data_IF_857448159188
#
_entry.id   IF_857448159188
#
_cell.length_a   1.000
_cell.length_b   1.000
_cell.length_c   1.000
_cell.angle_alpha   90.00
_cell.angle_beta   90.00
_cell.angle_gamma   90.00
#
_symmetry.space_group_name_H-M   'P 1'
#
loop_
_entity.id
_entity.type
_entity.pdbx_description
1 polymer ?
2 polymer ?
3 non-polymer ?
4 non-polymer ?
5 non-polymer ?
6 water ?
#
# COMPACT_ATOMS: atom_id res chain seq x y z
N UNK A 1 -7.74 25.01 -12.92
CA UNK A 1 -8.64 25.01 -14.07
C UNK A 1 -7.85 25.23 -15.34
N UNK A 2 -6.54 25.33 -15.16
CA UNK A 2 -5.64 25.73 -16.24
C UNK A 2 -5.43 24.62 -17.28
N UNK A 3 -5.72 23.37 -16.93
CA UNK A 3 -5.59 22.26 -17.87
C UNK A 3 -6.94 21.74 -18.35
N UNK A 4 -8.03 22.43 -18.02
CA UNK A 4 -9.33 21.88 -18.30
C UNK A 4 -9.64 20.73 -17.36
N UNK A 5 -10.72 20.03 -17.68
CA UNK A 5 -11.27 18.99 -16.83
C UNK A 5 -11.02 17.62 -17.44
N UNK A 6 -10.86 16.65 -16.56
CA UNK A 6 -10.90 15.24 -16.89
C UNK A 6 -12.34 14.77 -16.99
N UNK A 7 -12.58 13.78 -17.85
CA UNK A 7 -13.81 12.99 -17.80
C UNK A 7 -13.41 11.70 -17.10
N UNK A 8 -13.61 11.66 -15.79
CA UNK A 8 -13.07 10.57 -14.99
C UNK A 8 -13.79 9.27 -15.27
N UNK A 9 -15.11 9.31 -15.49
CA UNK A 9 -15.83 8.08 -15.84
C UNK A 9 -15.33 7.52 -17.16
N UNK A 10 -15.01 8.39 -18.11
CA UNK A 10 -14.42 7.93 -19.37
C UNK A 10 -13.07 7.28 -19.12
N UNK A 11 -12.25 7.90 -18.29
CA UNK A 11 -10.91 7.37 -18.03
C UNK A 11 -10.99 6.03 -17.33
N UNK A 12 -11.83 5.93 -16.29
CA UNK A 12 -12.01 4.67 -15.59
C UNK A 12 -12.54 3.60 -16.55
N UNK A 13 -13.56 3.94 -17.35
CA UNK A 13 -14.09 2.97 -18.30
C UNK A 13 -13.05 2.47 -19.28
N UNK A 14 -12.18 3.35 -19.78
CA UNK A 14 -11.14 2.90 -20.69
C UNK A 14 -10.12 2.04 -19.97
N UNK A 15 -9.81 2.35 -18.70
CA UNK A 15 -8.85 1.53 -17.96
C UNK A 15 -9.40 0.13 -17.70
N UNK A 16 -10.69 0.03 -17.37
CA UNK A 16 -11.29 -1.27 -17.10
C UNK A 16 -11.49 -2.11 -18.34
N UNK A 17 -11.40 -1.51 -19.54
CA UNK A 17 -11.51 -2.27 -20.78
C UNK A 17 -10.21 -2.95 -21.18
N UNK A 18 -9.28 -3.16 -20.24
CA UNK A 18 -8.01 -3.78 -20.57
C UNK A 18 -7.95 -5.26 -20.20
N UNK A 28 -4.26 4.01 -23.31
CA UNK A 28 -4.92 4.96 -24.21
C UNK A 28 -5.45 6.21 -23.50
N UNK A 29 -4.56 6.88 -22.75
CA UNK A 29 -4.83 8.17 -22.12
C UNK A 29 -3.89 9.19 -22.73
N UNK A 30 -4.33 10.44 -22.80
CA UNK A 30 -3.38 11.45 -23.24
C UNK A 30 -2.44 11.83 -22.10
N UNK A 31 -1.29 12.39 -22.48
CA UNK A 31 -0.34 12.91 -21.50
C UNK A 31 -1.01 13.87 -20.54
N UNK A 32 -1.86 14.77 -21.06
CA UNK A 32 -2.53 15.74 -20.21
C UNK A 32 -3.51 15.07 -19.27
N UNK A 33 -4.17 13.97 -19.70
CA UNK A 33 -5.05 13.25 -18.78
C UNK A 33 -4.29 12.69 -17.59
N UNK A 34 -3.15 12.06 -17.85
CA UNK A 34 -2.37 11.49 -16.76
C UNK A 34 -1.82 12.60 -15.87
N UNK A 35 -1.33 13.69 -16.48
CA UNK A 35 -0.89 14.84 -15.70
C UNK A 35 -2.01 15.33 -14.79
N UNK A 36 -3.23 15.45 -15.33
CA UNK A 36 -4.37 15.86 -14.54
C UNK A 36 -4.65 14.92 -13.38
N UNK A 37 -4.55 13.61 -13.62
CA UNK A 37 -4.69 12.63 -12.54
C UNK A 37 -3.66 12.89 -11.43
N UNK A 38 -2.41 13.13 -11.81
CA UNK A 38 -1.37 13.40 -10.83
C UNK A 38 -1.64 14.69 -10.04
N UNK A 39 -1.97 15.77 -10.74
CA UNK A 39 -2.09 17.07 -10.07
C UNK A 39 -3.31 17.11 -9.15
N UNK A 40 -4.43 16.54 -9.60
CA UNK A 40 -5.64 16.57 -8.78
C UNK A 40 -5.48 15.64 -7.58
N UNK A 41 -4.94 14.43 -7.80
CA UNK A 41 -4.73 13.56 -6.66
C UNK A 41 -3.68 14.12 -5.70
N UNK A 42 -2.66 14.80 -6.24
CA UNK A 42 -1.68 15.47 -5.38
C UNK A 42 -2.36 16.46 -4.46
N UNK A 43 -3.26 17.27 -5.00
CA UNK A 43 -3.98 18.23 -4.15
C UNK A 43 -4.78 17.51 -3.08
N UNK A 44 -5.40 16.38 -3.42
CA UNK A 44 -6.17 15.65 -2.40
C UNK A 44 -5.26 15.08 -1.33
N UNK A 45 -4.13 14.46 -1.71
CA UNK A 45 -3.18 13.96 -0.72
C UNK A 45 -2.75 15.06 0.23
N UNK A 46 -2.45 16.25 -0.30
CA UNK A 46 -2.01 17.33 0.57
C UNK A 46 -3.13 17.88 1.45
N UNK A 47 -4.40 17.73 1.04
CA UNK A 47 -5.49 18.18 1.89
C UNK A 47 -5.81 17.23 3.05
N UNK A 48 -5.27 16.02 3.02
CA UNK A 48 -5.50 15.04 4.07
C UNK A 48 -4.23 14.82 4.88
N UNK A 49 -4.34 14.31 6.11
CA UNK A 49 -3.15 14.18 6.96
C UNK A 49 -2.15 13.19 6.39
N UNK A 50 -0.89 13.36 6.78
CA UNK A 50 0.12 12.39 6.38
C UNK A 50 0.00 11.09 7.19
N UNK A 51 -0.59 11.15 8.37
CA UNK A 51 -0.95 9.98 9.16
C UNK A 51 -2.48 9.89 9.11
N UNK A 52 -2.98 8.97 8.31
CA UNK A 52 -4.43 8.89 8.12
C UNK A 52 -5.09 8.27 9.34
N UNK A 53 -6.27 8.77 9.69
CA UNK A 53 -7.10 8.22 10.76
C UNK A 53 -8.38 7.72 10.11
N UNK A 54 -8.49 6.40 9.98
CA UNK A 54 -9.53 5.74 9.20
C UNK A 54 -10.47 4.95 10.11
N UNK A 55 -11.64 4.65 9.58
CA UNK A 55 -12.61 3.81 10.27
C UNK A 55 -12.94 2.60 9.40
N UNK A 56 -13.12 1.45 10.03
CA UNK A 56 -13.64 0.26 9.37
C UNK A 56 -15.14 0.42 9.09
N UNK A 57 -15.70 -0.36 8.15
CA UNK A 57 -15.20 -1.44 7.29
C UNK A 57 -14.23 -0.97 6.20
N UNK A 58 -13.27 -1.84 5.87
CA UNK A 58 -12.18 -1.45 5.01
C UNK A 58 -11.58 -2.74 4.46
N UNK A 59 -11.09 -2.68 3.23
CA UNK A 59 -10.24 -3.73 2.68
C UNK A 59 -8.83 -3.17 2.53
N UNK A 60 -7.85 -3.91 3.03
CA UNK A 60 -6.45 -3.47 3.06
C UNK A 60 -5.64 -4.36 2.13
N UNK A 61 -4.91 -3.74 1.21
CA UNK A 61 -4.17 -4.42 0.15
C UNK A 61 -2.68 -4.09 0.23
N UNK A 62 -1.84 -5.08 -0.06
CA UNK A 62 -0.40 -4.90 -0.17
C UNK A 62 0.07 -4.67 -1.60
N UNK A 63 1.32 -5.06 -1.87
CA UNK A 63 2.05 -4.61 -3.06
C UNK A 63 1.35 -5.04 -4.35
N UNK A 64 1.42 -4.17 -5.37
CA UNK A 64 0.90 -4.44 -6.70
C UNK A 64 2.01 -4.56 -7.74
N UNK A 65 2.99 -3.65 -7.71
CA UNK A 65 4.15 -3.69 -8.61
C UNK A 65 3.74 -3.86 -10.07
N UNK A 66 2.83 -3.00 -10.52
CA UNK A 66 2.48 -2.93 -11.92
C UNK A 66 1.79 -4.15 -12.50
N UNK A 67 1.30 -5.06 -11.64
CA UNK A 67 0.60 -6.26 -12.12
C UNK A 67 -0.88 -5.90 -12.26
N UNK A 68 -1.18 -5.18 -13.34
CA UNK A 68 -2.46 -4.49 -13.45
C UNK A 68 -3.64 -5.48 -13.50
N UNK A 69 -3.47 -6.59 -14.22
CA UNK A 69 -4.55 -7.57 -14.30
C UNK A 69 -4.85 -8.18 -12.93
N UNK A 70 -3.83 -8.31 -12.08
CA UNK A 70 -4.06 -8.79 -10.73
C UNK A 70 -4.81 -7.76 -9.89
N UNK A 71 -4.49 -6.47 -10.08
CA UNK A 71 -5.28 -5.41 -9.43
C UNK A 71 -6.75 -5.50 -9.82
N UNK A 72 -7.02 -5.67 -11.12
CA UNK A 72 -8.42 -5.82 -11.54
C UNK A 72 -9.07 -7.04 -10.89
N UNK A 73 -8.32 -8.14 -10.72
CA UNK A 73 -8.87 -9.29 -10.00
C UNK A 73 -9.16 -8.96 -8.54
N UNK A 74 -8.29 -8.17 -7.92
CA UNK A 74 -8.48 -7.76 -6.54
C UNK A 74 -9.79 -7.00 -6.39
N UNK A 75 -10.06 -6.06 -7.29
CA UNK A 75 -11.30 -5.31 -7.24
C UNK A 75 -12.50 -6.20 -7.55
N UNK A 76 -12.34 -7.13 -8.49
CA UNK A 76 -13.43 -8.04 -8.81
C UNK A 76 -13.87 -8.83 -7.58
N UNK A 77 -12.91 -9.36 -6.81
CA UNK A 77 -13.28 -10.19 -5.67
C UNK A 77 -13.55 -9.38 -4.40
N UNK A 78 -12.88 -8.24 -4.22
CA UNK A 78 -13.15 -7.38 -3.08
C UNK A 78 -14.33 -6.45 -3.27
N UNK A 79 -14.74 -6.22 -4.51
CA UNK A 79 -15.76 -5.24 -4.80
C UNK A 79 -15.17 -3.95 -5.35
N UNK A 80 -15.62 -3.53 -6.53
CA UNK A 80 -15.10 -2.28 -7.08
C UNK A 80 -15.57 -1.11 -6.23
N UNK A 81 -14.73 -0.09 -6.05
CA UNK A 81 -15.17 1.14 -5.37
C UNK A 81 -16.40 1.71 -6.06
N UNK A 82 -17.36 2.26 -5.31
CA UNK A 82 -17.32 2.46 -3.85
C UNK A 82 -18.00 1.33 -3.05
N UNK A 83 -18.14 0.14 -3.66
CA UNK A 83 -18.82 -0.96 -2.99
C UNK A 83 -18.06 -1.39 -1.74
N UNK A 84 -16.74 -1.29 -1.77
CA UNK A 84 -15.91 -1.46 -0.59
C UNK A 84 -15.02 -0.24 -0.44
N UNK A 85 -14.64 0.06 0.80
CA UNK A 85 -13.58 1.02 1.08
C UNK A 85 -12.21 0.32 1.01
N UNK A 86 -11.20 1.05 0.52
CA UNK A 86 -9.87 0.48 0.31
C UNK A 86 -8.78 1.31 0.97
N UNK A 87 -7.78 0.61 1.50
CA UNK A 87 -6.49 1.15 1.89
C UNK A 87 -5.41 0.30 1.23
N UNK A 88 -4.61 0.88 0.35
CA UNK A 88 -3.45 0.22 -0.23
C UNK A 88 -2.20 0.67 0.51
N UNK A 89 -1.24 -0.24 0.67
CA UNK A 89 -0.07 0.01 1.50
C UNK A 89 1.19 0.36 0.69
N UNK A 90 1.06 0.63 -0.61
CA UNK A 90 2.17 1.15 -1.41
C UNK A 90 2.71 0.14 -2.41
N UNK A 91 3.77 0.57 -3.10
CA UNK A 91 4.47 -0.20 -4.13
C UNK A 91 3.54 -0.57 -5.28
N UNK A 92 2.98 0.49 -5.90
CA UNK A 92 2.08 0.36 -7.05
C UNK A 92 2.85 0.13 -8.34
N UNK A 93 4.07 0.65 -8.43
CA UNK A 93 4.82 0.70 -9.67
C UNK A 93 6.09 -0.15 -9.53
N UNK A 94 6.77 -0.33 -10.67
CA UNK A 94 8.04 -1.04 -10.85
C UNK A 94 7.85 -2.55 -11.03
N UNK A 95 8.79 -3.18 -11.74
CA UNK A 95 8.88 -4.62 -11.97
C UNK A 95 7.82 -5.12 -12.93
N UNK A 96 6.56 -4.77 -12.71
CA UNK A 96 5.50 -5.23 -13.58
C UNK A 96 5.48 -4.52 -14.92
N UNK A 97 4.66 -5.04 -15.83
CA UNK A 97 4.61 -4.54 -17.20
C UNK A 97 3.66 -3.36 -17.37
N UNK A 98 2.76 -3.12 -16.43
CA UNK A 98 1.73 -2.10 -16.58
C UNK A 98 1.65 -1.22 -15.33
N UNK A 99 2.77 -0.57 -14.99
CA UNK A 99 2.74 0.36 -13.86
C UNK A 99 1.83 1.55 -14.15
N UNK A 100 1.80 2.02 -15.40
CA UNK A 100 1.02 3.21 -15.72
C UNK A 100 -0.48 2.97 -15.54
N UNK A 101 -0.99 1.85 -16.08
CA UNK A 101 -2.40 1.53 -15.90
C UNK A 101 -2.74 1.37 -14.43
N UNK A 102 -1.85 0.72 -13.67
CA UNK A 102 -2.07 0.50 -12.23
C UNK A 102 -2.24 1.82 -11.49
N UNK A 103 -1.24 2.69 -11.60
CA UNK A 103 -1.30 3.92 -10.81
C UNK A 103 -2.39 4.86 -11.35
N UNK A 104 -2.65 4.84 -12.66
CA UNK A 104 -3.73 5.70 -13.17
C UNK A 104 -5.08 5.27 -12.63
N UNK A 105 -5.35 3.96 -12.58
CA UNK A 105 -6.64 3.54 -12.03
C UNK A 105 -6.73 3.89 -10.55
N UNK A 106 -5.65 3.69 -9.81
CA UNK A 106 -5.69 3.99 -8.38
C UNK A 106 -5.90 5.48 -8.12
N UNK A 107 -5.21 6.34 -8.87
CA UNK A 107 -5.38 7.77 -8.71
C UNK A 107 -6.78 8.22 -9.13
N UNK A 108 -7.33 7.60 -10.18
CA UNK A 108 -8.70 7.92 -10.58
C UNK A 108 -9.69 7.61 -9.46
N UNK A 109 -9.57 6.42 -8.85
CA UNK A 109 -10.46 6.10 -7.74
C UNK A 109 -10.23 7.03 -6.55
N UNK A 110 -8.98 7.41 -6.29
CA UNK A 110 -8.72 8.36 -5.22
C UNK A 110 -9.43 9.70 -5.48
N UNK A 111 -9.38 10.18 -6.73
CA UNK A 111 -10.04 11.44 -7.05
C UNK A 111 -11.55 11.30 -6.94
N UNK A 112 -12.09 10.16 -7.34
CA UNK A 112 -13.55 10.04 -7.33
C UNK A 112 -14.08 9.75 -5.94
N UNK A 113 -13.36 8.97 -5.13
CA UNK A 113 -13.81 8.59 -3.79
C UNK A 113 -12.76 9.01 -2.75
N UNK A 114 -12.51 10.31 -2.60
CA UNK A 114 -11.40 10.74 -1.73
C UNK A 114 -11.58 10.40 -0.26
N UNK A 115 -12.80 10.13 0.20
CA UNK A 115 -13.02 9.78 1.61
C UNK A 115 -13.21 8.29 1.83
N UNK A 116 -13.15 7.47 0.77
CA UNK A 116 -13.42 6.04 0.90
C UNK A 116 -12.34 5.19 0.24
N UNK A 117 -11.23 5.80 -0.14
CA UNK A 117 -10.20 5.13 -0.95
C UNK A 117 -8.89 5.80 -0.61
N UNK A 118 -7.90 5.03 -0.16
CA UNK A 118 -6.69 5.59 0.41
C UNK A 118 -5.47 4.85 -0.09
N UNK A 119 -4.41 5.61 -0.38
CA UNK A 119 -3.16 5.07 -0.90
C UNK A 119 -2.03 5.51 0.02
N UNK A 120 -1.30 4.56 0.59
CA UNK A 120 -0.08 4.90 1.32
C UNK A 120 1.12 4.85 0.38
N UNK A 121 2.20 5.47 0.84
CA UNK A 121 3.45 5.49 0.10
C UNK A 121 4.26 4.23 0.40
N UNK A 122 4.69 3.53 -0.66
CA UNK A 122 5.66 2.46 -0.53
C UNK A 122 7.06 2.96 -0.89
N UNK A 123 8.08 2.12 -0.66
CA UNK A 123 9.43 2.59 -0.96
C UNK A 123 9.66 2.76 -2.46
N UNK A 124 8.80 2.17 -3.30
CA UNK A 124 8.93 2.39 -4.74
C UNK A 124 8.22 3.65 -5.21
N UNK A 125 7.46 4.32 -4.35
CA UNK A 125 6.92 5.64 -4.71
C UNK A 125 7.91 6.75 -4.35
N UNK A 126 9.17 6.52 -4.72
CA UNK A 126 10.22 7.53 -4.63
C UNK A 126 11.05 7.45 -5.89
N UNK A 127 11.38 8.62 -6.45
CA UNK A 127 12.17 8.66 -7.67
C UNK A 127 13.50 7.94 -7.52
N UNK A 128 14.10 7.95 -6.32
CA UNK A 128 15.40 7.28 -6.16
C UNK A 128 15.30 5.78 -6.43
N UNK A 129 14.12 5.19 -6.27
CA UNK A 129 13.93 3.76 -6.48
C UNK A 129 13.32 3.47 -7.84
N UNK A 130 12.21 4.12 -8.18
CA UNK A 130 11.54 3.78 -9.43
C UNK A 130 12.23 4.38 -10.65
N UNK A 131 13.28 5.19 -10.44
CA UNK A 131 14.21 5.52 -11.51
C UNK A 131 14.85 4.26 -12.08
N UNK A 132 15.09 3.27 -11.22
CA UNK A 132 15.90 2.12 -11.57
C UNK A 132 15.06 0.87 -11.86
N UNK A 133 13.93 0.71 -11.19
CA UNK A 133 13.23 -0.58 -11.19
C UNK A 133 12.05 -0.64 -12.16
N UNK A 134 11.96 0.29 -13.11
CA UNK A 134 11.04 0.11 -14.21
C UNK A 134 10.17 1.29 -14.60
N UNK A 135 9.74 2.08 -13.61
CA UNK A 135 8.72 3.10 -13.88
C UNK A 135 9.27 4.21 -14.76
N UNK A 136 10.48 4.69 -14.47
CA UNK A 136 11.12 5.70 -15.32
C UNK A 136 11.18 5.23 -16.77
N UNK A 137 11.64 3.99 -16.98
CA UNK A 137 11.73 3.45 -18.33
C UNK A 137 10.36 3.36 -19.00
N UNK A 138 9.33 2.98 -18.24
CA UNK A 138 7.98 2.86 -18.82
C UNK A 138 7.42 4.23 -19.22
N UNK A 139 7.57 5.22 -18.35
CA UNK A 139 7.16 6.58 -18.67
C UNK A 139 7.88 7.09 -19.92
N UNK A 140 9.20 6.88 -19.96
CA UNK A 140 10.00 7.38 -21.08
C UNK A 140 9.62 6.71 -22.39
N UNK A 141 9.36 5.40 -22.34
CA UNK A 141 8.98 4.67 -23.55
C UNK A 141 7.58 5.06 -24.03
N UNK A 142 6.63 5.18 -23.12
CA UNK A 142 5.24 5.40 -23.54
C UNK A 142 4.92 6.88 -23.63
N UNK A 143 5.44 7.71 -22.72
CA UNK A 143 5.24 9.15 -22.83
C UNK A 143 6.50 9.99 -22.89
N UNK A 144 6.99 10.46 -21.74
CA UNK A 144 8.22 11.26 -21.71
C UNK A 144 8.66 11.43 -20.26
N UNK A 145 9.86 11.99 -20.09
CA UNK A 145 10.46 12.11 -18.76
C UNK A 145 9.71 13.14 -17.92
N UNK A 146 9.19 14.18 -18.57
CA UNK A 146 8.44 15.20 -17.85
C UNK A 146 7.26 14.59 -17.11
N UNK A 147 6.58 13.62 -17.75
CA UNK A 147 5.49 12.93 -17.09
C UNK A 147 5.98 12.18 -15.86
N UNK A 148 7.12 11.49 -15.97
CA UNK A 148 7.68 10.79 -14.82
C UNK A 148 7.97 11.75 -13.67
N UNK A 149 8.49 12.95 -13.98
CA UNK A 149 8.71 13.95 -12.94
C UNK A 149 7.40 14.43 -12.33
N UNK A 150 6.34 14.55 -13.13
CA UNK A 150 5.03 14.88 -12.56
C UNK A 150 4.57 13.79 -11.60
N UNK A 151 4.78 12.52 -11.97
CA UNK A 151 4.46 11.43 -11.04
C UNK A 151 5.27 11.57 -9.75
N UNK A 152 6.55 11.92 -9.87
CA UNK A 152 7.38 12.09 -8.68
C UNK A 152 6.82 13.16 -7.76
N UNK A 153 6.40 14.30 -8.33
CA UNK A 153 5.76 15.35 -7.54
C UNK A 153 4.52 14.84 -6.81
N UNK A 154 3.73 14.00 -7.47
CA UNK A 154 2.56 13.42 -6.82
C UNK A 154 2.95 12.44 -5.70
N UNK A 155 3.85 11.50 -6.01
CA UNK A 155 4.32 10.51 -5.03
C UNK A 155 4.89 11.17 -3.79
N UNK A 156 5.59 12.30 -3.96
CA UNK A 156 6.20 13.00 -2.85
C UNK A 156 5.18 13.53 -1.85
N UNK A 157 3.88 13.50 -2.18
CA UNK A 157 2.84 13.98 -1.28
C UNK A 157 1.95 12.87 -0.71
N UNK A 158 2.25 11.61 -0.99
CA UNK A 158 1.42 10.52 -0.47
C UNK A 158 1.50 10.45 1.05
N UNK A 159 0.43 10.03 1.72
CA UNK A 159 0.52 9.77 3.16
C UNK A 159 1.37 8.53 3.42
N UNK A 160 1.92 8.46 4.63
CA UNK A 160 2.95 7.49 4.97
C UNK A 160 2.46 6.38 5.92
N UNK A 161 1.38 6.62 6.67
CA UNK A 161 0.88 5.61 7.59
C UNK A 161 -0.60 5.89 7.84
N UNK A 162 -1.27 4.88 8.39
CA UNK A 162 -2.70 4.97 8.71
C UNK A 162 -2.96 4.24 10.02
N UNK A 163 -3.92 4.75 10.80
CA UNK A 163 -4.40 4.04 11.98
C UNK A 163 -5.90 3.82 11.80
N UNK A 164 -6.31 2.54 11.80
CA UNK A 164 -7.71 2.19 11.65
C UNK A 164 -8.32 2.02 13.04
N UNK A 165 -9.32 2.86 13.33
CA UNK A 165 -10.12 2.85 14.53
C UNK A 165 -9.27 2.77 15.80
N UNK A 166 -8.14 3.48 15.77
CA UNK A 166 -7.21 3.59 16.90
C UNK A 166 -6.62 2.25 17.31
N UNK A 167 -6.66 1.24 16.44
CA UNK A 167 -6.24 -0.10 16.82
C UNK A 167 -5.35 -0.80 15.81
N UNK A 168 -5.39 -0.46 14.53
CA UNK A 168 -4.55 -1.10 13.52
C UNK A 168 -3.60 -0.05 12.95
N UNK A 169 -2.29 -0.21 13.18
CA UNK A 169 -1.29 0.68 12.59
C UNK A 169 -0.79 0.07 11.28
N UNK A 170 -0.87 0.86 10.20
CA UNK A 170 -0.59 0.40 8.85
C UNK A 170 0.49 1.27 8.21
N UNK A 171 1.43 0.62 7.54
CA UNK A 171 2.45 1.30 6.75
C UNK A 171 3.06 0.26 5.82
N UNK A 172 3.88 0.73 4.87
CA UNK A 172 4.41 -0.21 3.89
C UNK A 172 5.46 -1.13 4.51
N UNK A 173 6.47 -0.55 5.16
CA UNK A 173 7.61 -1.32 5.65
C UNK A 173 7.42 -1.78 7.09
N UNK A 174 7.68 -0.91 8.05
CA UNK A 174 7.45 -1.30 9.43
C UNK A 174 7.89 -0.27 10.46
N UNK A 175 8.32 -0.74 11.62
CA UNK A 175 8.61 0.14 12.74
C UNK A 175 9.97 0.83 12.56
N UNK A 176 10.25 1.77 13.47
CA UNK A 176 11.45 2.60 13.44
C UNK A 176 11.96 2.79 14.86
N UNK A 177 13.26 2.65 15.12
CA UNK A 177 13.78 2.99 16.46
C UNK A 177 13.63 4.46 16.79
N UNK A 178 13.30 5.29 15.80
CA UNK A 178 13.04 6.71 15.99
C UNK A 178 11.58 7.03 16.29
N UNK A 179 10.68 6.06 16.19
CA UNK A 179 9.25 6.32 16.36
C UNK A 179 8.91 6.22 17.84
N UNK A 180 8.83 7.37 18.51
CA UNK A 180 8.39 7.42 19.90
C UNK A 180 6.97 7.92 20.06
N UNK A 181 6.52 8.79 19.16
CA UNK A 181 5.21 9.42 19.23
C UNK A 181 4.65 9.52 17.82
N UNK A 182 3.32 9.38 17.69
CA UNK A 182 2.69 9.52 16.38
C UNK A 182 2.86 10.95 15.84
N UNK A 183 2.95 11.93 16.75
CA UNK A 183 3.24 13.31 16.36
C UNK A 183 4.49 13.42 15.50
N UNK A 184 5.48 12.56 15.72
CA UNK A 184 6.67 12.58 14.89
C UNK A 184 6.33 12.24 13.44
N UNK A 185 5.34 11.38 13.23
CA UNK A 185 4.91 11.11 11.87
C UNK A 185 4.17 12.31 11.32
N UNK A 186 3.28 12.91 12.13
CA UNK A 186 2.47 14.01 11.63
C UNK A 186 3.32 15.23 11.28
N UNK A 187 4.48 15.39 11.91
CA UNK A 187 5.35 16.54 11.65
C UNK A 187 6.19 16.39 10.39
N UNK A 188 6.13 15.26 9.70
CA UNK A 188 6.86 15.12 8.45
C UNK A 188 6.19 15.97 7.39
N UNK A 189 6.93 16.90 6.80
CA UNK A 189 6.36 17.88 5.87
C UNK A 189 6.46 17.37 4.44
N UNK A 190 5.48 17.75 3.62
CA UNK A 190 5.38 17.32 2.24
C UNK A 190 5.32 18.54 1.32
N UNK A 191 5.84 18.44 0.09
CA UNK A 191 6.44 17.26 -0.55
C UNK A 191 7.82 16.89 -0.01
N UNK A 192 8.14 15.61 -0.04
CA UNK A 192 9.46 15.13 0.36
C UNK A 192 9.79 13.87 -0.42
N UNK A 193 11.08 13.69 -0.69
CA UNK A 193 11.53 12.38 -1.15
C UNK A 193 11.78 11.49 0.07
N UNK A 194 12.13 10.24 -0.17
CA UNK A 194 12.39 9.27 0.91
C UNK A 194 13.91 9.21 1.11
N UNK A 195 14.43 9.70 2.23
CA UNK A 195 15.88 9.63 2.47
C UNK A 195 16.30 8.20 2.81
N UNK A 196 17.62 8.00 2.88
CA UNK A 196 18.15 6.65 3.07
C UNK A 196 18.38 6.31 4.55
N UNK A 197 17.85 7.11 5.47
CA UNK A 197 17.86 6.81 6.89
C UNK A 197 16.84 7.72 7.57
N UNK A 198 16.42 7.33 8.77
CA UNK A 198 15.47 8.11 9.53
C UNK A 198 14.07 7.50 9.55
N UNK A 199 13.18 8.20 10.25
CA UNK A 199 11.81 7.70 10.48
C UNK A 199 11.10 7.37 9.18
N UNK A 200 11.06 8.32 8.24
CA UNK A 200 10.36 8.09 6.97
C UNK A 200 10.92 6.90 6.23
N UNK A 201 12.26 6.82 6.13
CA UNK A 201 12.91 5.66 5.55
C UNK A 201 12.43 4.37 6.18
N UNK A 202 12.49 4.28 7.51
CA UNK A 202 12.17 3.04 8.21
C UNK A 202 10.72 2.64 7.99
N UNK A 203 9.80 3.60 8.08
CA UNK A 203 8.40 3.29 7.84
C UNK A 203 8.18 2.70 6.47
N UNK A 204 9.04 3.04 5.51
CA UNK A 204 8.85 2.50 4.17
C UNK A 204 9.73 1.29 3.85
N UNK A 205 10.70 0.94 4.72
CA UNK A 205 11.73 -0.02 4.34
C UNK A 205 11.98 -1.15 5.34
N UNK A 206 11.59 -1.03 6.60
CA UNK A 206 12.04 -1.99 7.59
C UNK A 206 11.22 -3.28 7.53
N UNK A 207 11.76 -4.36 8.10
CA UNK A 207 11.17 -5.69 8.06
C UNK A 207 11.12 -6.29 9.45
N UNK A 208 10.11 -7.11 9.75
CA UNK A 208 10.18 -7.97 10.93
C UNK A 208 11.14 -9.13 10.69
N UNK A 209 11.74 -9.62 11.77
CA UNK A 209 12.67 -10.74 11.67
C UNK A 209 12.53 -11.61 12.92
N UNK A 210 12.21 -12.89 12.72
CA UNK A 210 12.03 -13.81 13.83
C UNK A 210 13.35 -14.17 14.51
N UNK A 211 14.49 -13.85 13.91
CA UNK A 211 15.78 -14.19 14.51
C UNK A 211 16.43 -13.03 15.26
N UNK A 212 15.98 -11.80 15.06
CA UNK A 212 16.60 -10.64 15.66
C UNK A 212 16.00 -10.38 17.03
N UNK A 213 16.85 -9.96 17.96
CA UNK A 213 16.42 -9.47 19.27
C UNK A 213 16.61 -7.96 19.29
N UNK A 214 15.50 -7.25 19.30
CA UNK A 214 15.57 -5.79 19.22
C UNK A 214 15.69 -5.36 17.80
N UNK A 215 16.70 -4.55 17.51
CA UNK A 215 16.92 -4.00 16.18
C UNK A 215 18.19 -4.57 15.57
N UNK A 216 18.14 -4.81 14.26
CA UNK A 216 19.33 -5.23 13.53
C UNK A 216 19.43 -4.43 12.25
N UNK A 217 20.63 -4.46 11.66
CA UNK A 217 20.83 -3.84 10.35
C UNK A 217 20.11 -4.65 9.28
N UNK A 218 19.42 -3.95 8.38
CA UNK A 218 18.70 -4.61 7.31
C UNK A 218 19.63 -4.93 6.15
N UNK A 219 19.49 -6.14 5.59
CA UNK A 219 20.34 -6.58 4.49
C UNK A 219 20.14 -5.74 3.23
N UNK A 220 18.95 -5.16 3.03
CA UNK A 220 18.74 -4.28 1.89
C UNK A 220 19.78 -3.17 1.80
N UNK A 221 20.50 -2.88 2.90
CA UNK A 221 21.47 -1.82 2.95
C UNK A 221 20.91 -0.52 3.48
N UNK A 222 19.62 -0.47 3.75
CA UNK A 222 18.94 0.70 4.27
C UNK A 222 18.13 0.18 5.45
N UNK A 223 17.80 1.06 6.38
CA UNK A 223 16.91 0.77 7.51
C UNK A 223 17.29 -0.39 8.43
N UNK A 224 16.30 -1.14 8.93
CA UNK A 224 16.49 -2.04 10.06
C UNK A 224 15.60 -3.26 9.92
N UNK A 225 15.90 -4.26 10.75
CA UNK A 225 14.96 -5.32 11.12
C UNK A 225 14.61 -5.17 12.60
N UNK A 226 13.43 -5.66 12.96
CA UNK A 226 12.96 -5.59 14.35
C UNK A 226 12.33 -6.92 14.74
N UNK A 227 12.51 -7.30 16.00
CA UNK A 227 12.03 -8.57 16.51
C UNK A 227 10.65 -8.48 17.15
N UNK A 228 10.24 -9.60 17.75
CA UNK A 228 8.87 -9.75 18.22
C UNK A 228 8.60 -8.91 19.48
N UNK A 229 9.59 -8.76 20.35
CA UNK A 229 9.39 -7.91 21.53
C UNK A 229 9.27 -6.44 21.17
N UNK A 230 9.92 -6.02 20.08
CA UNK A 230 9.74 -4.64 19.61
C UNK A 230 8.29 -4.41 19.21
N UNK A 231 7.70 -5.37 18.50
CA UNK A 231 6.30 -5.27 18.12
C UNK A 231 5.42 -5.20 19.36
N UNK A 232 5.66 -6.11 20.32
CA UNK A 232 4.82 -6.15 21.51
C UNK A 232 4.89 -4.84 22.30
N UNK A 233 6.09 -4.27 22.41
CA UNK A 233 6.24 -3.02 23.15
C UNK A 233 5.61 -1.85 22.42
N UNK A 234 5.65 -1.86 21.08
CA UNK A 234 5.01 -0.80 20.30
C UNK A 234 3.49 -0.81 20.48
N UNK A 235 2.87 -1.99 20.29
CA UNK A 235 1.44 -2.11 20.53
C UNK A 235 1.09 -1.69 21.95
N UNK A 236 1.90 -2.12 22.92
CA UNK A 236 1.61 -1.78 24.31
C UNK A 236 1.67 -0.28 24.53
N UNK A 237 2.74 0.35 24.08
CA UNK A 237 2.95 1.77 24.35
C UNK A 237 1.83 2.60 23.73
N UNK A 238 1.39 2.25 22.53
CA UNK A 238 0.43 3.08 21.81
C UNK A 238 -1.00 2.56 21.90
N UNK A 239 -1.25 1.54 22.73
CA UNK A 239 -2.58 0.97 22.92
C UNK A 239 -3.19 0.51 21.59
N UNK A 240 -2.37 -0.19 20.79
CA UNK A 240 -2.79 -0.75 19.50
C UNK A 240 -2.94 -2.26 19.61
N UNK A 241 -3.65 -2.84 18.63
CA UNK A 241 -3.86 -4.29 18.59
C UNK A 241 -3.09 -5.00 17.49
N UNK A 242 -2.73 -4.31 16.42
CA UNK A 242 -2.18 -5.00 15.25
C UNK A 242 -1.37 -4.02 14.43
N UNK A 243 -0.24 -4.49 13.90
CA UNK A 243 0.47 -3.82 12.82
C UNK A 243 0.16 -4.53 11.51
N UNK A 244 -0.22 -3.77 10.50
CA UNK A 244 -0.50 -4.31 9.18
C UNK A 244 0.47 -3.63 8.20
N UNK A 245 1.33 -4.43 7.57
CA UNK A 245 2.34 -3.86 6.68
C UNK A 245 2.44 -4.75 5.45
N UNK A 246 3.34 -4.40 4.54
CA UNK A 246 3.42 -5.13 3.28
C UNK A 246 4.87 -5.43 2.88
N UNK A 247 5.31 -5.00 1.69
CA UNK A 247 6.74 -4.93 1.35
C UNK A 247 7.38 -6.31 1.07
N UNK A 248 7.18 -7.33 1.92
CA UNK A 248 7.81 -8.63 1.69
C UNK A 248 6.83 -9.63 1.09
N UNK A 249 7.25 -10.33 0.01
CA UNK A 249 6.44 -11.41 -0.54
C UNK A 249 6.25 -12.50 0.49
N UNK A 250 5.03 -13.00 0.60
CA UNK A 250 4.73 -14.14 1.46
C UNK A 250 3.90 -15.13 0.67
N UNK A 251 4.10 -16.43 0.96
CA UNK A 251 3.61 -17.50 0.11
C UNK A 251 2.08 -17.48 -0.03
N UNK A 252 1.35 -17.19 1.05
CA UNK A 252 -0.11 -17.22 1.03
C UNK A 252 -0.74 -15.86 0.77
N UNK A 253 0.06 -14.85 0.43
CA UNK A 253 -0.43 -13.49 0.31
C UNK A 253 -0.57 -12.75 1.62
N UNK A 254 -0.70 -13.45 2.74
CA UNK A 254 -0.66 -12.85 4.06
C UNK A 254 0.19 -13.72 4.96
N UNK A 255 0.79 -13.13 6.00
CA UNK A 255 1.58 -13.93 6.92
C UNK A 255 1.63 -13.24 8.28
N UNK A 256 1.35 -14.01 9.33
CA UNK A 256 1.40 -13.50 10.69
C UNK A 256 2.82 -13.49 11.25
N UNK A 257 3.05 -12.60 12.21
CA UNK A 257 4.31 -12.47 12.92
C UNK A 257 4.00 -12.14 14.37
N UNK A 258 4.72 -12.80 15.29
CA UNK A 258 4.67 -12.50 16.72
C UNK A 258 3.27 -12.72 17.28
N UNK A 259 2.79 -13.95 17.16
CA UNK A 259 1.49 -14.36 17.71
C UNK A 259 0.38 -13.46 17.18
N UNK A 260 0.39 -13.22 15.87
CA UNK A 260 -0.64 -12.43 15.18
C UNK A 260 -0.67 -10.97 15.61
N UNK A 261 0.40 -10.46 16.22
CA UNK A 261 0.46 -9.03 16.50
C UNK A 261 0.84 -8.22 15.28
N UNK A 262 1.42 -8.86 14.28
CA UNK A 262 1.71 -8.17 13.03
C UNK A 262 1.30 -9.10 11.89
N UNK A 263 0.85 -8.50 10.78
CA UNK A 263 0.58 -9.26 9.57
C UNK A 263 1.23 -8.55 8.39
N UNK A 264 1.81 -9.35 7.49
CA UNK A 264 2.34 -8.89 6.21
C UNK A 264 1.32 -9.26 5.12
N UNK A 265 0.94 -8.26 4.31
CA UNK A 265 0.07 -8.44 3.17
C UNK A 265 0.86 -8.20 1.89
N UNK A 266 0.61 -9.01 0.88
CA UNK A 266 1.27 -8.83 -0.40
C UNK A 266 0.26 -9.24 -1.45
N UNK A 267 -0.07 -8.36 -2.39
CA UNK A 267 -1.25 -8.58 -3.21
C UNK A 267 -0.94 -8.92 -4.67
N UNK A 268 0.34 -9.06 -5.04
CA UNK A 268 0.73 -9.41 -6.40
C UNK A 268 1.01 -10.91 -6.47
N UNK A 269 0.13 -11.72 -7.04
CA UNK A 269 0.39 -13.16 -7.16
C UNK A 269 1.51 -13.45 -8.15
N UNK A 270 2.13 -14.63 -7.97
CA UNK A 270 3.24 -15.07 -8.82
C UNK A 270 4.21 -13.92 -9.06
N UNK A 271 4.64 -13.32 -7.96
CA UNK A 271 5.28 -12.00 -7.98
C UNK A 271 6.47 -11.96 -8.93
N UNK A 272 6.39 -11.02 -9.87
CA UNK A 272 7.35 -10.71 -10.92
C UNK A 272 7.97 -11.94 -11.56
N UNK A 273 7.20 -13.03 -11.63
CA UNK A 273 7.66 -14.24 -12.28
C UNK A 273 8.79 -14.97 -11.57
N UNK A 274 9.12 -14.57 -10.34
CA UNK A 274 10.17 -15.23 -9.59
C UNK A 274 9.62 -16.04 -8.41
N UNK A 275 8.32 -15.94 -8.13
CA UNK A 275 7.68 -16.60 -6.99
C UNK A 275 6.39 -17.27 -7.41
N UNK A 276 5.94 -18.23 -6.60
CA UNK A 276 4.65 -18.89 -6.80
C UNK A 276 3.63 -18.52 -5.71
N UNK A 277 3.68 -17.29 -5.24
CA UNK A 277 2.85 -16.85 -4.13
C UNK A 277 1.44 -16.50 -4.57
N UNK A 278 0.51 -16.64 -3.64
CA UNK A 278 -0.80 -16.02 -3.77
C UNK A 278 -0.72 -14.55 -3.37
N UNK A 279 -1.75 -13.79 -3.78
CA UNK A 279 -1.88 -12.43 -3.29
C UNK A 279 -2.99 -12.42 -2.26
N UNK A 280 -3.01 -11.47 -1.33
CA UNK A 280 -4.10 -11.45 -0.38
C UNK A 280 -4.51 -10.02 -0.07
N UNK A 281 -5.73 -9.87 0.40
CA UNK A 281 -6.17 -8.63 1.03
C UNK A 281 -6.88 -8.97 2.33
N UNK A 282 -6.80 -8.06 3.29
CA UNK A 282 -7.43 -8.25 4.59
C UNK A 282 -8.74 -7.47 4.65
N UNK A 283 -9.82 -8.18 4.97
CA UNK A 283 -11.15 -7.61 5.12
C UNK A 283 -11.37 -7.31 6.60
N UNK A 284 -11.63 -6.04 6.91
CA UNK A 284 -11.84 -5.57 8.28
C UNK A 284 -13.28 -5.10 8.39
N UNK A 285 -14.09 -5.81 9.17
CA UNK A 285 -15.47 -5.37 9.29
C UNK A 285 -15.57 -4.28 10.37
N UNK A 286 -16.79 -3.81 10.58
CA UNK A 286 -17.02 -2.64 11.41
C UNK A 286 -16.62 -2.88 12.87
N UNK A 287 -16.58 -4.13 13.32
CA UNK A 287 -16.15 -4.43 14.69
C UNK A 287 -14.66 -4.73 14.78
N UNK A 288 -13.92 -4.56 13.68
CA UNK A 288 -12.51 -4.92 13.55
C UNK A 288 -12.32 -6.43 13.62
N UNK A 289 -13.32 -7.21 13.21
CA UNK A 289 -13.08 -8.63 12.92
C UNK A 289 -12.44 -8.75 11.54
N UNK A 290 -11.29 -9.43 11.49
CA UNK A 290 -10.44 -9.47 10.30
C UNK A 290 -10.43 -10.86 9.69
N UNK A 291 -10.46 -10.91 8.37
CA UNK A 291 -10.32 -12.15 7.62
C UNK A 291 -9.52 -11.82 6.35
N UNK A 292 -9.22 -12.84 5.54
CA UNK A 292 -8.35 -12.64 4.38
C UNK A 292 -8.98 -13.22 3.13
N UNK A 293 -8.82 -12.52 2.03
CA UNK A 293 -9.24 -13.01 0.72
C UNK A 293 -7.97 -13.28 -0.07
N UNK A 294 -7.82 -14.51 -0.54
CA UNK A 294 -6.61 -14.99 -1.16
C UNK A 294 -6.86 -15.16 -2.65
N UNK A 295 -6.00 -14.57 -3.47
CA UNK A 295 -6.04 -14.68 -4.92
C UNK A 295 -4.97 -15.64 -5.38
N UNK A 296 -5.38 -16.73 -6.02
CA UNK A 296 -4.48 -17.76 -6.53
C UNK A 296 -4.69 -17.93 -8.02
N UNK A 297 -3.75 -17.52 -8.87
CA UNK A 297 -3.89 -17.84 -10.29
C UNK A 297 -3.78 -19.34 -10.52
N UNK A 298 -4.62 -19.84 -11.42
CA UNK A 298 -4.53 -21.24 -11.82
C UNK A 298 -3.43 -21.43 -12.85
N UNK A 299 -2.87 -22.64 -12.89
CA UNK A 299 -1.78 -22.95 -13.82
C UNK A 299 -2.31 -23.33 -15.19
N UNK B 2 -15.59 0.51 22.53
CA UNK B 2 -14.28 0.63 21.90
C UNK B 2 -13.86 -0.67 21.24
N UNK B 3 -13.56 -0.58 19.95
CA UNK B 3 -13.41 -1.78 19.13
C UNK B 3 -12.12 -2.52 19.45
N UNK B 4 -12.13 -3.82 19.19
CA UNK B 4 -10.98 -4.68 19.40
C UNK B 4 -10.77 -5.54 18.18
N UNK B 5 -9.52 -5.71 17.77
CA UNK B 5 -9.21 -6.56 16.62
C UNK B 5 -9.42 -8.02 17.00
N UNK B 6 -10.20 -8.72 16.21
CA UNK B 6 -10.47 -10.14 16.40
C UNK B 6 -10.33 -10.81 15.06
N UNK B 7 -9.60 -11.92 15.01
CA UNK B 7 -9.49 -12.68 13.76
C UNK B 7 -10.62 -13.69 13.71
N UNK B 8 -11.17 -13.88 12.51
CA UNK B 8 -12.47 -14.56 12.38
C UNK B 8 -12.41 -16.01 12.85
N UNK B 9 -11.27 -16.67 12.70
CA UNK B 9 -11.23 -18.08 13.12
C UNK B 9 -11.27 -18.23 14.64
N UNK B 10 -10.97 -17.17 15.40
CA UNK B 10 -11.19 -17.23 16.84
C UNK B 10 -12.66 -17.17 17.21
N UNK B 11 -13.55 -16.92 16.25
CA UNK B 11 -14.99 -16.91 16.49
C UNK B 11 -15.70 -18.07 15.79
N UNK B 12 -14.98 -19.12 15.42
CA UNK B 12 -15.58 -20.24 14.73
C UNK B 12 -15.90 -20.00 13.26
N UNK B 13 -15.38 -18.92 12.67
CA UNK B 13 -15.62 -18.60 11.27
C UNK B 13 -14.36 -18.89 10.46
N UNK B 14 -14.53 -18.85 9.13
CA UNK B 14 -13.39 -19.03 8.25
C UNK B 14 -12.45 -17.83 8.34
N UNK B 15 -11.16 -18.09 8.53
CA UNK B 15 -10.16 -17.04 8.46
C UNK B 15 -9.99 -16.54 7.03
N UNK B 16 -10.09 -17.41 6.04
CA UNK B 16 -9.72 -17.06 4.68
C UNK B 16 -10.81 -17.49 3.69
N UNK B 17 -10.87 -16.79 2.57
CA UNK B 17 -11.58 -17.24 1.39
C UNK B 17 -10.59 -17.30 0.25
N UNK B 18 -10.68 -18.34 -0.59
CA UNK B 18 -9.70 -18.54 -1.64
C UNK B 18 -10.40 -18.42 -2.98
N UNK B 19 -9.93 -17.49 -3.79
CA UNK B 19 -10.45 -17.22 -5.13
C UNK B 19 -9.38 -17.67 -6.14
N UNK B 20 -9.66 -18.76 -6.84
CA UNK B 20 -8.77 -19.30 -7.86
C UNK B 20 -9.27 -18.81 -9.20
N UNK B 21 -8.44 -18.08 -9.93
CA UNK B 21 -8.87 -17.43 -11.15
C UNK B 21 -8.02 -17.90 -12.33
N UNK B 22 -8.59 -17.80 -13.53
CA UNK B 22 -7.87 -18.17 -14.74
C UNK B 22 -6.87 -17.09 -15.11
N UNK B 23 -5.64 -17.50 -15.37
CA UNK B 23 -4.55 -16.58 -15.67
C UNK B 23 -4.60 -16.07 -17.12
#
# INVERSE_FOLDING_TARGET
GHMGSLNLDSIIGRLLEVQGSRPGKNVQLTENEIRGLCLKSREIFLSQPILLELEAPLKICGDIHGQYYDLLRLFEYGGFPPESNYLFLGDYVDRGKQSLETICLLLAYKIKYPENFFLLRGNHECASINRIYGFYDECKRRYNIKLWKTFTDCFNCLPIAAIVDEKIFCCHGGLSPDLQSMEQIRRIMRPTDVPDQGLLCDLLWSDPDKDVQGWGENDRGVSFTFGAEVVAKFLHKHDLDLICRAHQVVEDGYEFFAKRQLVTLFSAPNYCGEFDNAGAMMSVDETLMCSFQILKPAD
AKKRVVFADSKGLSLTAIHVFSDLPEE
#
